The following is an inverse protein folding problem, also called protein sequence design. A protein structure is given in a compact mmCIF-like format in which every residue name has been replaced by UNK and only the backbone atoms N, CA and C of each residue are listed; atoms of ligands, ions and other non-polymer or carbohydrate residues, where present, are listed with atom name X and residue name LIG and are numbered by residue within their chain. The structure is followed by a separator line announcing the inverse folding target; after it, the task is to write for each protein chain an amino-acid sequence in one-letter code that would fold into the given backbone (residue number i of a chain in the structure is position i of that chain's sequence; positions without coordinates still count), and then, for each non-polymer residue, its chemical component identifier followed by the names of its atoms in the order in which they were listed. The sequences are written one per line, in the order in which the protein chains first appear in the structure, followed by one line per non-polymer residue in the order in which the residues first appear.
data_IF_788042556595
#
_entry.id   IF_788042556595
#
_cell.length_a   1.000
_cell.length_b   1.000
_cell.length_c   1.000
_cell.angle_alpha   90.00
_cell.angle_beta   90.00
_cell.angle_gamma   90.00
#
_symmetry.space_group_name_H-M   'P 1'
#
loop_
_entity.id
_entity.type
_entity.pdbx_description
1 polymer ?
#
# COMPACT_ATOMS: atom_id res chain seq x y z
N UNK A 1 -21.63 -3.86 -15.35
CA UNK A 1 -20.59 -3.05 -14.64
C UNK A 1 -20.76 -1.84 -14.92
N UNK A 2 -21.01 -0.83 -14.24
CA UNK A 2 -21.20 0.44 -14.17
C UNK A 2 -19.97 1.53 -14.13
N UNK A 3 -20.61 2.68 -14.98
CA UNK A 3 -19.16 3.55 -14.51
C UNK A 3 -18.77 3.69 -13.29
N UNK A 4 -19.97 3.88 -12.20
CA UNK A 4 -19.71 4.48 -11.10
C UNK A 4 -18.93 2.44 -10.42
N UNK A 5 -18.83 1.59 -10.13
CA UNK A 5 -17.98 0.71 -9.71
C UNK A 5 -17.13 0.50 -10.38
N UNK A 6 -16.34 1.34 -11.24
CA UNK A 6 -15.50 1.54 -12.35
C UNK A 6 -14.77 2.60 -11.31
N UNK A 7 -15.12 3.77 -11.25
CA UNK A 7 -14.43 4.84 -10.36
C UNK A 7 -14.49 4.62 -8.92
N UNK A 8 -15.52 3.82 -8.57
CA UNK A 8 -15.07 3.01 -7.25
C UNK A 8 -13.75 2.36 -7.02
N UNK A 9 -13.48 1.56 -7.84
CA UNK A 9 -12.57 0.91 -7.39
C UNK A 9 -11.11 1.57 -7.94
N UNK A 10 -11.38 2.44 -8.92
CA UNK A 10 -10.18 3.59 -9.25
C UNK A 10 -9.32 4.47 -7.70
N UNK A 11 -10.64 5.13 -7.17
CA UNK A 11 -11.06 6.23 -6.19
C UNK A 11 -10.12 4.42 -5.06
N UNK A 12 -10.58 3.60 -5.30
CA UNK A 12 -9.99 2.81 -3.84
C UNK A 12 -8.37 2.33 -3.81
N UNK A 13 -7.66 2.54 -4.97
CA UNK A 13 -6.68 2.35 -5.57
C UNK A 13 -5.93 3.83 -5.75
N UNK A 14 -6.38 4.81 -5.57
CA UNK A 14 -5.89 6.14 -5.61
C UNK A 14 -5.49 6.48 -4.24
N UNK A 15 -7.07 6.25 -3.53
CA UNK A 15 -6.89 6.61 -2.40
C UNK A 15 -5.81 5.71 -1.55
N UNK A 16 -5.89 4.41 -1.50
CA UNK A 16 -4.33 3.79 -0.89
C UNK A 16 -3.37 4.13 -1.31
N UNK A 17 -3.13 4.71 -2.64
CA UNK A 17 -1.21 5.36 -3.16
C UNK A 17 -1.23 6.53 -2.35
N UNK A 18 -2.34 7.67 -2.16
CA UNK A 18 -2.53 8.62 -1.98
C UNK A 18 -1.65 8.40 -0.28
N UNK A 19 -2.51 7.79 0.55
CA UNK A 19 -2.42 7.50 2.03
C UNK A 19 -1.14 7.04 2.12
N UNK A 20 -0.85 6.37 1.44
CA UNK A 20 1.15 5.72 1.28
C UNK A 20 2.17 6.95 1.09
N UNK A 21 1.40 7.38 0.14
CA UNK A 21 2.25 9.16 0.30
C UNK A 21 2.97 9.98 1.36
N UNK A 22 1.24 9.57 1.79
CA UNK A 22 1.36 10.82 3.24
C UNK A 22 2.14 10.40 3.75
N UNK A 23 2.05 8.96 4.40
CA UNK A 23 2.94 8.33 5.21
C UNK A 23 4.67 8.11 4.99
N UNK A 24 4.51 8.04 3.75
CA UNK A 24 6.21 8.30 3.17
C UNK A 24 6.86 9.71 3.62
N UNK A 25 6.02 10.92 2.82
CA UNK A 25 6.00 12.04 3.24
C UNK A 25 6.77 12.31 4.73
N UNK A 26 5.94 11.95 5.43
CA UNK A 26 6.15 12.46 6.95
C UNK A 26 6.85 11.67 7.95
N UNK A 27 7.17 10.31 7.11
CA UNK A 27 8.14 9.44 7.83
C UNK A 27 9.12 8.81 6.65
N UNK A 28 10.17 10.11 6.33
CA UNK A 28 10.72 9.82 4.96
C UNK A 28 11.98 8.46 5.48
N UNK A 29 12.55 9.01 6.43
CA UNK A 29 13.61 8.00 7.05
C UNK A 29 13.13 6.62 7.26
N UNK A 30 11.81 6.49 7.64
CA UNK A 30 11.43 5.51 8.34
C UNK A 30 11.11 4.75 7.33
N UNK A 31 10.50 5.09 6.43
CA UNK A 31 9.14 4.18 5.68
C UNK A 31 9.76 3.16 4.57
N UNK A 32 11.37 2.55 4.59
CA UNK A 32 11.79 1.83 4.10
C UNK A 32 11.33 0.87 5.16
N UNK A 33 10.95 0.63 6.05
CA UNK A 33 10.38 0.10 7.08
C UNK A 33 9.51 -1.05 6.18
N UNK A 34 8.39 -0.51 5.53
CA UNK A 34 7.61 -1.45 4.67
C UNK A 34 7.82 -2.37 4.15
N UNK A 35 9.22 -2.54 3.44
CA UNK A 35 9.53 -3.91 2.93
C UNK A 35 9.92 -4.90 3.45
N UNK A 36 9.83 -4.03 4.95
CA UNK A 36 9.61 -5.86 5.70
C UNK A 36 7.69 -6.49 5.98
N UNK A 37 7.55 -5.69 5.28
CA UNK A 37 5.50 -5.66 5.43
C UNK A 37 5.42 -7.11 4.51
N UNK A 38 5.33 -8.29 4.28
CA UNK A 38 5.23 -8.66 3.57
C UNK A 38 4.39 -10.13 4.00
N UNK A 39 3.72 -10.90 2.91
CA UNK A 39 2.59 -12.43 3.14
C UNK A 39 3.54 -13.93 3.13
N UNK A 40 3.25 -14.50 3.34
CA UNK A 40 4.10 -15.91 3.34
C UNK A 40 4.72 -15.78 2.51
N UNK A 41 4.19 -15.98 1.06
CA UNK A 41 5.05 -15.98 -0.64
C UNK A 41 5.07 -15.19 -1.36
N UNK A 42 4.82 -14.03 -0.90
CA UNK A 42 4.50 -12.59 -1.26
C UNK A 42 5.12 -11.54 -0.74
N UNK A 43 5.50 -10.21 -1.97
CA UNK A 43 6.32 -9.35 -1.08
C UNK A 43 4.59 -7.91 -1.61
N UNK A 44 4.77 -7.39 -0.73
CA UNK A 44 3.79 -6.21 -0.68
C UNK A 44 4.24 -4.81 -1.15
N UNK A 45 4.95 -4.85 -0.78
CA UNK A 45 6.10 -3.41 -1.04
C UNK A 45 7.53 -3.66 -1.68
N UNK A 46 7.90 -3.29 -2.78
CA UNK A 46 9.41 -2.99 -3.36
C UNK A 46 9.93 -2.23 -3.67
N UNK A 47 11.23 -2.24 -4.44
CA UNK A 47 12.00 -0.69 -4.65
C UNK A 47 11.26 -0.76 -6.30
N UNK A 48 11.19 -1.54 -7.19
CA UNK A 48 10.72 -1.47 -8.43
C UNK A 48 9.63 -2.71 -8.99
N UNK A 49 8.90 -2.02 -10.00
CA UNK A 49 7.63 -2.91 -10.37
C UNK A 49 8.20 -4.20 -10.55
N UNK A 50 9.66 -4.62 -11.46
CA UNK A 50 10.49 -6.05 -11.55
C UNK A 50 10.16 -6.97 -10.39
N UNK A 51 10.88 -6.29 -9.27
CA UNK A 51 11.06 -7.10 -7.74
C UNK A 51 9.70 -7.71 -7.60
N UNK A 52 8.71 -6.92 -7.83
CA UNK A 52 7.34 -7.51 -7.57
C UNK A 52 6.86 -8.35 -7.92
N UNK A 53 7.07 -8.21 -9.76
CA UNK A 53 6.59 -9.57 -10.47
C UNK A 53 7.57 -10.04 -10.05
N UNK A 54 8.89 -10.59 -9.82
CA UNK A 54 9.64 -11.64 -9.97
C UNK A 54 8.76 -12.54 -8.71
N UNK A 55 8.65 -11.65 -7.72
CA UNK A 55 7.83 -12.40 -6.33
C UNK A 55 6.76 -13.21 -6.23
N UNK A 56 5.83 -12.88 -7.65
CA UNK A 56 4.40 -13.14 -8.07
C UNK A 56 4.01 -12.81 -9.03
N UNK A 57 2.81 -13.60 -9.70
CA UNK A 57 2.25 -12.90 -10.77
C UNK A 57 1.05 -12.24 -10.57
N UNK A 58 0.92 -10.97 -11.78
CA UNK A 58 -0.34 -10.89 -11.53
C UNK A 58 -0.51 -9.65 -10.52
N UNK A 59 0.75 -9.04 -9.85
CA UNK A 59 0.31 -8.01 -8.81
C UNK A 59 0.60 -6.81 -9.16
N UNK A 60 0.07 -6.10 -10.45
CA UNK A 60 -0.22 -5.28 -11.15
C UNK A 60 0.71 -3.83 -10.09
N UNK A 61 2.20 -4.07 -10.19
CA UNK A 61 2.60 -3.00 -9.34
C UNK A 61 2.74 -1.28 -9.42
N UNK A 62 2.54 -0.29 -8.74
CA UNK A 62 2.26 0.69 -9.42
C UNK A 62 3.32 1.83 -8.00
N UNK A 63 4.02 2.68 -8.79
CA UNK A 63 4.96 3.38 -7.89
C UNK A 63 3.83 3.98 -6.63
N UNK A 64 4.60 4.72 -5.67
CA UNK A 64 3.97 5.12 -4.06
C UNK A 64 4.49 6.79 -4.84
N UNK A 65 3.47 7.50 -5.22
CA UNK A 65 3.70 9.05 -5.58
C UNK A 65 5.00 9.31 -4.62
N UNK A 66 5.64 10.31 -5.45
CA UNK A 66 6.84 11.12 -4.99
C UNK A 66 7.94 9.79 -3.48
N UNK A 67 7.84 8.74 -4.60
CA UNK A 67 8.98 7.53 -3.43
C UNK A 67 9.54 6.88 -4.55
N UNK A 68 10.25 5.91 -4.08
CA UNK A 68 10.95 5.14 -4.88
C UNK A 68 10.71 3.66 -4.57
N UNK A 69 9.85 3.56 -3.96
CA UNK A 69 9.15 2.41 -3.59
C UNK A 69 7.50 2.14 -4.33
N UNK A 70 7.51 0.98 -4.17
CA UNK A 70 5.96 0.21 -5.15
C UNK A 70 5.43 -0.83 -4.58
N UNK A 71 4.15 -0.23 -4.57
CA UNK A 71 3.49 -1.49 -4.04
C UNK A 71 2.83 -2.61 -4.92
N UNK A 72 1.78 -3.55 -4.50
CA UNK A 72 1.21 -4.28 -5.12
C UNK A 72 -0.36 -3.60 -5.23
N UNK A 73 -0.82 -3.59 -6.56
CA UNK A 73 -2.45 -3.02 -6.32
C UNK A 73 -3.55 -4.19 -6.78
N UNK A 74 -3.27 -5.42 -6.92
CA UNK A 74 -4.08 -6.10 -7.30
C UNK A 74 -4.63 -7.23 -6.08
N UNK A 75 -4.61 -6.19 -5.07
CA UNK A 75 -5.18 -7.15 -3.42
C UNK A 75 -6.86 -6.21 -3.37
N UNK A 76 -7.56 -7.29 -2.81
CA UNK A 76 -8.87 -6.37 -2.60
C UNK A 76 -8.89 -5.42 -1.15
N UNK A 77 -9.87 -4.80 -1.07
CA UNK A 77 -10.20 -3.71 -0.18
C UNK A 77 -9.70 -4.22 1.50
N UNK A 78 -10.34 -5.07 1.81
CA UNK A 78 -9.63 -6.14 2.93
C UNK A 78 -8.09 -5.65 3.01
N UNK A 79 -7.43 -6.43 2.29
CA UNK A 79 -5.69 -7.00 2.36
C UNK A 79 -5.50 -5.38 2.18
N UNK A 80 -5.96 -4.06 1.08
CA UNK A 80 -5.39 -2.88 1.45
C UNK A 80 -5.18 -2.38 2.61
N UNK A 81 -6.60 -2.49 3.42
CA UNK A 81 -6.71 -1.86 4.99
C UNK A 81 -5.89 -2.45 5.23
N UNK A 82 -5.34 -3.86 5.46
CA UNK A 82 -4.35 -4.84 6.36
C UNK A 82 -3.15 -4.04 5.95
N UNK A 83 -2.81 -4.13 4.49
CA UNK A 83 -1.40 -3.08 4.30
C UNK A 83 -0.91 -1.85 4.92
N UNK A 84 -2.37 -1.20 5.02
CA UNK A 84 -2.21 0.32 5.63
C UNK A 84 -1.82 0.25 6.98
N UNK A 85 -2.71 -0.48 8.05
CA UNK A 85 -2.36 -0.60 8.96
C UNK A 85 -1.13 -1.28 9.40
N UNK A 86 -0.31 -2.39 8.88
CA UNK A 86 0.87 -2.94 9.02
C UNK A 86 2.00 -1.45 9.04
N UNK A 87 1.58 -0.53 7.75
CA UNK A 87 2.70 -0.15 7.36
C UNK A 87 2.67 1.38 9.26
N UNK A 88 1.23 1.79 9.06
CA UNK A 88 1.67 2.60 10.01
C UNK A 88 1.73 1.99 11.44
N UNK A 89 1.47 0.63 11.92
CA UNK A 89 2.14 0.36 12.58
C UNK A 89 4.05 0.22 12.74
N UNK A 90 4.34 -0.11 11.59
CA UNK A 90 5.78 0.11 11.24
C UNK A 90 6.48 1.09 11.80
N UNK A 91 5.70 2.02 11.23
CA UNK A 91 5.83 3.73 11.27
C UNK A 91 5.87 4.87 12.34
N UNK A 92 5.92 3.35 13.52
CA UNK A 92 5.78 3.83 14.65
C UNK A 92 4.29 4.47 15.33
N UNK A 93 2.64 4.38 14.75
CA UNK A 93 1.61 4.74 14.86
C UNK A 93 1.20 3.15 16.10
N UNK A 94 0.16 4.05 17.05
CA UNK A 94 0.09 2.59 18.25
C UNK A 94 -1.46 1.75 17.01
N UNK A 95 -1.56 0.94 17.32
CA UNK A 95 -3.27 0.30 17.29
C UNK A 95 -4.30 1.27 16.50
N UNK A 96 -4.99 2.20 17.83
CA UNK A 96 -5.86 3.20 17.57
C UNK A 96 -5.54 3.74 16.01
N UNK A 97 -4.39 4.60 15.94
CA UNK A 97 -4.09 5.70 14.87
C UNK A 97 -3.95 4.59 13.70
N UNK A 98 -3.48 3.72 13.87
CA UNK A 98 -3.47 2.80 12.34
C UNK A 98 -4.50 2.30 12.04
N UNK A 99 -5.89 2.22 13.00
CA UNK A 99 -7.27 1.61 12.85
C UNK A 99 -7.99 3.16 11.94
N UNK A 100 -7.57 4.14 12.44
CA UNK A 100 -8.12 5.66 12.05
C UNK A 100 -7.64 5.77 10.88
N UNK A 101 -6.38 5.56 10.39
CA UNK A 101 -5.51 5.97 8.74
C UNK A 101 -6.32 4.42 7.97
N UNK A 102 -6.28 3.45 8.63
CA UNK A 102 -7.12 2.50 7.98
C UNK A 102 -9.10 2.97 7.25
N UNK A 103 -9.04 3.59 8.09
CA UNK A 103 -10.74 3.69 7.62
C UNK A 103 -10.90 5.17 6.97
N UNK A 104 -9.92 5.70 7.01
CA UNK A 104 -9.69 6.78 5.67
C UNK A 104 -9.74 5.48 4.23
N UNK A 105 -9.22 4.55 4.12
CA UNK A 105 -9.50 3.94 2.79
C UNK A 105 -11.00 3.53 2.65
#
# INVERSE_FOLDING_TARGET
MTPQDLQTEQNIVGRFLYLLSVLARVHKKDFARVLEIKGRNRLYFGTSAEALNEAGSSTNPKQIPNTNFWVITNSNTTRKKMMLTETAIKLGYSAEDAERIRDLL
#
